data_IF_827777228263
#
_entry.id   IF_827777228263
#
_cell.length_a   1.000
_cell.length_b   1.000
_cell.length_c   1.000
_cell.angle_alpha   90.00
_cell.angle_beta   90.00
_cell.angle_gamma   90.00
#
_symmetry.space_group_name_H-M   'P 1'
#
loop_
_entity.id
_entity.type
_entity.pdbx_description
1 polymer ?
#
# COMPACT_ATOMS: atom_id res chain seq x y z
N UNK A 1 -1.32 -25.96 -12.58
CA UNK A 1 -0.89 -25.11 -11.83
C UNK A 1 -1.03 -23.83 -11.21
N UNK A 2 -1.50 -23.30 -10.54
CA UNK A 2 -1.62 -21.62 -10.61
C UNK A 2 -0.45 -20.74 -10.21
N UNK A 3 0.12 -20.28 -10.69
CA UNK A 3 1.21 -19.16 -10.52
C UNK A 3 0.36 -18.48 -9.11
N UNK A 4 0.88 -18.59 -8.46
CA UNK A 4 0.48 -17.60 -7.19
C UNK A 4 0.97 -15.90 -7.65
N UNK A 5 0.34 -15.61 -8.73
CA UNK A 5 0.76 -14.36 -8.79
C UNK A 5 0.45 -13.32 -7.72
N UNK A 6 1.78 -12.56 -7.09
CA UNK A 6 2.06 -12.21 -5.99
C UNK A 6 1.78 -10.62 -6.58
N UNK A 7 1.39 -9.77 -6.64
CA UNK A 7 1.20 -8.60 -7.44
C UNK A 7 0.85 -7.46 -6.31
N UNK A 8 1.81 -6.57 -6.37
CA UNK A 8 2.24 -5.36 -5.50
C UNK A 8 0.67 -4.85 -5.49
N UNK A 9 -0.25 -4.37 -6.79
CA UNK A 9 -1.08 -3.95 -6.92
C UNK A 9 -2.37 -4.35 -7.46
N UNK A 10 -3.40 -4.11 -6.94
CA UNK A 10 -4.52 -5.05 -7.54
C UNK A 10 -5.82 -4.45 -7.59
N UNK A 11 -6.48 -3.77 -9.08
CA UNK A 11 -7.90 -2.95 -8.53
C UNK A 11 -8.54 -4.02 -9.23
N UNK A 12 -10.08 -4.58 -8.17
CA UNK A 12 -11.00 -5.33 -8.89
C UNK A 12 -12.49 -5.06 -8.50
N UNK A 13 -13.43 -4.91 -9.09
CA UNK A 13 -14.63 -4.50 -8.79
C UNK A 13 -14.62 -2.88 -8.22
N UNK A 14 -13.71 -2.09 -8.64
CA UNK A 14 -13.43 -0.63 -7.75
C UNK A 14 -12.68 -0.63 -6.61
N UNK A 15 -12.15 -1.92 -6.17
CA UNK A 15 -11.43 -1.81 -4.92
C UNK A 15 -9.63 -2.31 -5.35
N UNK A 16 -9.39 -1.28 -4.79
CA UNK A 16 -7.44 -1.50 -4.76
C UNK A 16 -6.84 -2.22 -3.50
N UNK A 17 -6.68 -2.97 -4.67
CA UNK A 17 -5.51 -4.36 -3.43
C UNK A 17 -4.26 -3.84 -3.39
N UNK A 18 -3.65 -3.79 -2.50
CA UNK A 18 -2.02 -3.18 -2.67
C UNK A 18 -1.26 -4.15 -1.54
N UNK A 19 -0.42 -4.57 -1.91
CA UNK A 19 0.92 -5.30 -1.27
C UNK A 19 2.52 -4.20 -1.01
N UNK A 20 2.43 -4.24 0.26
CA UNK A 20 3.51 -2.84 0.70
C UNK A 20 4.47 -3.79 1.37
N UNK A 21 5.67 -3.42 1.25
CA UNK A 21 6.78 -3.51 2.17
C UNK A 21 7.17 -2.37 2.86
N UNK A 22 6.80 -2.06 4.13
CA UNK A 22 6.87 -1.13 4.88
C UNK A 22 8.62 -0.78 5.54
N UNK A 23 8.82 0.42 4.81
CA UNK A 23 10.80 0.56 5.38
C UNK A 23 10.20 1.60 6.39
N UNK A 24 10.32 1.75 8.05
CA UNK A 24 10.36 2.52 9.13
C UNK A 24 11.39 3.60 9.17
N UNK A 25 11.33 4.51 9.55
CA UNK A 25 12.56 5.77 9.97
C UNK A 25 13.25 6.03 9.04
N UNK A 26 12.19 6.75 7.97
CA UNK A 26 12.75 7.20 6.82
C UNK A 26 12.98 8.77 7.07
N UNK A 27 13.59 9.55 6.28
CA UNK A 27 13.12 10.76 6.04
C UNK A 27 12.31 11.57 5.52
N UNK A 28 11.24 11.30 5.01
CA UNK A 28 10.00 11.55 4.53
C UNK A 28 9.12 10.43 3.93
N UNK A 29 8.04 10.68 4.14
CA UNK A 29 6.81 9.49 3.61
C UNK A 29 6.70 9.23 1.73
N UNK A 30 7.14 8.54 1.40
CA UNK A 30 7.14 8.05 -0.15
C UNK A 30 7.19 6.73 -0.83
N UNK A 31 6.62 6.60 -1.91
CA UNK A 31 6.65 5.36 -2.41
C UNK A 31 8.37 5.51 -2.73
N UNK A 32 8.82 4.14 -2.80
CA UNK A 32 10.10 4.04 -2.80
C UNK A 32 10.62 3.68 -4.47
N UNK A 33 9.45 2.54 -4.92
CA UNK A 33 9.63 1.88 -5.61
C UNK A 33 8.86 0.22 -5.97
N UNK A 34 8.79 -0.27 -6.50
CA UNK A 34 8.50 -2.18 -6.73
C UNK A 34 10.12 -2.06 -6.15
N UNK A 35 10.00 -3.62 -5.38
CA UNK A 35 11.08 -4.28 -4.62
C UNK A 35 10.47 -5.39 -4.80
N UNK A 36 11.42 -6.16 -5.35
CA UNK A 36 10.33 -7.60 -6.54
C UNK A 36 9.11 -7.43 -6.81
N UNK A 37 8.10 -8.00 -5.96
CA UNK A 37 6.91 -8.73 -6.16
C UNK A 37 6.31 -7.16 -5.49
N UNK A 38 6.82 -6.37 -4.82
CA UNK A 38 5.85 -5.53 -3.69
C UNK A 38 6.53 -4.64 -3.71
N UNK A 39 5.29 -3.33 -3.14
CA UNK A 39 5.59 -1.93 -3.19
C UNK A 39 5.92 -1.76 -2.13
N UNK A 40 7.89 -1.25 -2.32
CA UNK A 40 8.11 -0.65 -1.09
C UNK A 40 7.78 0.66 -0.57
N UNK A 41 7.57 1.06 0.39
CA UNK A 41 6.62 2.34 1.07
C UNK A 41 7.91 2.84 2.14
N UNK A 42 8.65 4.32 2.17
CA UNK A 42 8.83 4.59 2.92
C UNK A 42 8.11 5.64 4.12
N UNK A 43 8.24 5.42 5.17
CA UNK A 43 7.72 6.59 6.47
C UNK A 43 8.24 6.68 7.44
N UNK A 44 7.69 8.03 7.94
CA UNK A 44 8.40 8.54 8.92
C UNK A 44 8.67 8.07 10.15
N UNK A 45 7.34 7.50 10.55
CA UNK A 45 6.77 6.71 11.82
C UNK A 45 7.33 5.48 11.86
N UNK A 46 7.84 5.51 13.61
CA UNK A 46 8.69 4.45 14.22
C UNK A 46 7.93 3.52 13.60
N UNK A 47 8.67 1.83 13.79
CA UNK A 47 7.67 0.57 13.73
C UNK A 47 7.39 0.07 15.06
N UNK A 48 6.58 0.90 16.06
CA UNK A 48 6.03 0.73 16.97
C UNK A 48 4.72 0.59 16.80
N UNK A 49 4.36 -0.59 17.12
CA UNK A 49 3.21 -1.78 16.63
C UNK A 49 1.34 -0.53 17.02
N UNK A 50 0.84 -0.31 16.05
CA UNK A 50 -0.21 0.42 15.93
C UNK A 50 0.27 2.08 15.27
N UNK A 51 1.24 2.90 15.89
CA UNK A 51 1.48 4.03 15.34
C UNK A 51 2.06 3.97 13.79
N UNK A 52 3.04 3.03 12.98
CA UNK A 52 3.63 2.51 11.82
C UNK A 52 2.18 2.82 10.95
N UNK A 53 1.53 1.79 11.34
CA UNK A 53 -0.24 1.32 10.67
C UNK A 53 -0.90 2.70 10.89
N UNK A 54 -1.32 3.15 11.70
CA UNK A 54 -2.20 4.38 11.64
C UNK A 54 -1.46 5.67 10.40
N UNK A 55 0.00 5.14 10.93
CA UNK A 55 0.32 6.71 9.95
C UNK A 55 0.82 5.94 8.22
N UNK A 56 0.56 5.35 8.12
CA UNK A 56 0.28 4.29 6.80
C UNK A 56 -1.00 4.59 6.42
N UNK A 57 -1.70 4.42 7.12
CA UNK A 57 -3.42 4.21 6.37
C UNK A 57 -3.83 5.62 6.46
N UNK A 58 -3.74 6.96 7.17
CA UNK A 58 -3.61 7.67 6.73
C UNK A 58 -3.20 8.36 5.80
N UNK A 59 -1.54 8.54 5.16
CA UNK A 59 -0.97 8.88 4.48
C UNK A 59 -1.39 8.22 3.18
N UNK A 60 -1.99 6.78 3.04
CA UNK A 60 -2.75 6.63 1.66
C UNK A 60 -3.82 6.70 1.67
N UNK A 61 -4.57 6.93 2.29
CA UNK A 61 -5.97 7.63 2.50
C UNK A 61 -6.04 8.94 1.46
N UNK A 62 -4.81 10.09 1.83
CA UNK A 62 -5.05 11.07 1.50
C UNK A 62 -4.38 10.81 -0.10
N UNK A 63 -3.38 9.62 -0.13
CA UNK A 63 -2.52 9.71 -1.63
C UNK A 63 -4.28 9.27 -2.74
N UNK A 64 -5.26 8.57 -2.03
CA UNK A 64 -6.09 8.06 -2.73
C UNK A 64 -7.17 8.79 -2.98
N UNK A 65 -7.36 10.01 -1.83
CA UNK A 65 -8.49 10.92 -1.65
C UNK A 65 -9.33 10.21 -0.99
N UNK A 66 -9.37 9.02 -0.29
CA UNK A 66 -10.51 8.73 0.70
C UNK A 66 -10.25 8.66 1.79
N UNK A 67 -11.75 8.26 2.64
CA UNK A 67 -11.59 8.38 3.88
C UNK A 67 -10.50 6.94 4.59
N UNK A 68 -10.23 7.61 5.70
CA UNK A 68 -9.56 6.40 6.36
C UNK A 68 -10.06 5.15 6.77
N UNK A 69 -11.36 5.39 6.69
CA UNK A 69 -12.43 4.11 6.67
C UNK A 69 -12.62 3.11 5.81
N UNK A 70 -11.88 3.75 4.65
CA UNK A 70 -12.21 2.90 3.52
C UNK A 70 -10.64 2.50 3.21
N UNK A 71 -9.54 2.66 4.17
CA UNK A 71 -8.71 1.77 4.01
C UNK A 71 -8.68 0.80 4.97
N UNK A 72 -8.83 -0.72 4.72
CA UNK A 72 -8.37 -1.53 4.88
C UNK A 72 -7.23 -2.60 5.45
N UNK A 73 -6.77 -2.75 6.41
CA UNK A 73 -5.89 -3.61 6.30
C UNK A 73 -6.10 -4.83 6.30
N UNK A 74 -5.64 -5.69 5.48
CA UNK A 74 -5.73 -7.43 5.15
C UNK A 74 -5.47 -7.98 6.31
N UNK A 75 -3.63 -7.75 5.94
CA UNK A 75 -2.73 -8.55 6.67
C UNK A 75 -1.77 -7.84 7.13
N UNK A 76 -0.45 -8.36 8.04
CA UNK A 76 0.44 -8.05 8.51
C UNK A 76 0.70 -6.61 9.08
N UNK A 77 -0.40 -7.19 10.31
CA UNK A 77 -0.38 -5.91 11.54
C UNK A 77 1.04 -5.91 12.01
N UNK A 78 1.84 -6.53 12.26
CA UNK A 78 3.26 -6.95 13.22
C UNK A 78 4.27 -6.99 12.10
N UNK A 79 4.01 -7.28 10.50
CA UNK A 79 5.23 -7.80 10.08
C UNK A 79 5.33 -6.30 9.15
N UNK A 80 6.40 -6.33 8.41
CA UNK A 80 6.67 -5.45 7.17
C UNK A 80 5.88 -5.09 6.26
N UNK A 81 5.62 -6.51 5.91
CA UNK A 81 4.98 -6.83 4.45
C UNK A 81 3.14 -6.35 5.34
N UNK A 82 2.58 -5.59 4.48
CA UNK A 82 1.35 -5.06 4.60
C UNK A 82 0.47 -5.56 3.60
N UNK A 83 -0.87 -6.05 3.38
CA UNK A 83 -1.60 -6.14 2.52
C UNK A 83 -2.85 -5.30 2.93
N UNK A 84 -3.37 -4.51 2.36
CA UNK A 84 -4.20 -3.05 2.13
C UNK A 84 -5.53 -3.42 0.92
N UNK A 85 -6.81 -2.88 1.87
CA UNK A 85 -7.84 -2.74 0.67
C UNK A 85 -7.96 -1.11 0.62
N UNK A 86 -8.32 -0.65 0.01
CA UNK A 86 -8.83 0.66 -0.86
C UNK A 86 -10.38 0.26 -1.08
N UNK A 87 -11.06 0.91 -0.70
CA UNK A 87 -12.64 0.56 -1.23
C UNK A 87 -12.78 2.27 -1.78
N UNK A 88 -13.07 1.92 -3.47
CA UNK A 88 -13.67 3.17 -4.22
C UNK A 88 -12.82 4.42 -4.19
N UNK A 89 -11.51 4.36 -4.56
CA UNK A 89 -10.25 5.20 -4.68
C UNK A 89 -10.02 6.25 -5.52
N UNK A 90 -10.47 7.12 -4.85
CA UNK A 90 -11.15 8.63 -6.31
C UNK A 90 -10.36 9.08 -6.53
N UNK A 91 -9.22 8.69 -6.62
CA UNK A 91 -7.42 9.30 -7.56
C UNK A 91 -6.97 8.17 -6.94
N UNK A 92 -6.17 7.55 -8.22
CA UNK A 92 -4.96 6.44 -8.42
C UNK A 92 -3.57 7.54 -8.34
N UNK A 93 -2.85 7.43 -7.50
CA UNK A 93 -1.65 7.97 -7.38
C UNK A 93 -0.87 7.46 -8.44
N UNK A 94 0.40 8.13 -9.46
CA UNK A 94 0.94 7.95 -10.56
C UNK A 94 1.76 6.57 -10.42
N UNK A 95 1.77 6.36 -9.55
CA UNK A 95 3.16 5.45 -9.02
C UNK A 95 1.95 4.04 -9.11
N UNK A 96 1.26 3.69 -8.13
CA UNK A 96 -0.09 2.79 -8.25
C UNK A 96 -0.75 2.57 -9.73
N UNK A 97 -0.83 3.84 -10.90
CA UNK A 97 -1.27 3.35 -11.87
C UNK A 97 -0.15 3.02 -12.80
N UNK A 98 0.79 3.60 -12.51
CA UNK A 98 2.05 2.48 -13.72
C UNK A 98 2.30 1.31 -12.94
N UNK A 99 1.76 1.05 -11.45
CA UNK A 99 2.23 -0.75 -11.39
C UNK A 99 1.15 -1.57 -11.94
N UNK A 100 -0.03 -0.59 -11.96
CA UNK A 100 -1.42 -1.56 -12.40
C UNK A 100 -0.85 -1.72 -14.03
N UNK A 101 -0.36 -0.46 -15.08
CA UNK A 101 0.24 -0.63 -16.28
C UNK A 101 1.28 -1.87 -16.91
N UNK A 102 1.93 -1.70 -15.75
CA UNK A 102 3.27 -2.92 -15.91
C UNK A 102 2.59 -4.30 -15.62
N UNK A 103 1.68 -4.51 -14.94
CA UNK A 103 1.23 -5.49 -14.50
C UNK A 103 -0.02 -6.16 -15.25
N UNK A 104 -0.32 -5.37 -16.84
CA UNK A 104 -1.00 -5.91 -17.53
C UNK A 104 -0.16 -6.98 -19.17
#
# INVERSE_FOLDING_TARGET
>A
MVATLTRPVRLEQGRLYLSLYLQPKASRDQFLGLHGEELRVAITAPPVDGKANAHLLKWLAKQCRVAKSQVVLLAGESSRHKKLLIESPREIPPMLAELLANSA
#
